data_IF_842720028450
#
_entry.id   IF_842720028450
#
_cell.length_a   1.000
_cell.length_b   1.000
_cell.length_c   1.000
_cell.angle_alpha   90.00
_cell.angle_beta   90.00
_cell.angle_gamma   90.00
#
_symmetry.space_group_name_H-M   'P 1'
#
loop_
_entity.id
_entity.type
_entity.pdbx_description
1 polymer ?
#
# COMPACT_ATOMS: atom_id res chain seq x y z
N UNK A 1 -28.78 -0.22 26.29
CA UNK A 1 -27.61 0.56 26.46
C UNK A 1 -27.01 1.09 25.10
N UNK A 2 -26.88 2.00 24.93
CA UNK A 2 -26.35 2.81 24.19
C UNK A 2 -24.97 2.40 23.53
N UNK A 3 -24.37 2.30 22.32
CA UNK A 3 -23.47 1.80 21.69
C UNK A 3 -23.30 2.16 20.46
N UNK A 4 -23.67 3.24 19.62
CA UNK A 4 -23.58 3.59 18.15
C UNK A 4 -22.43 4.23 18.16
N UNK A 5 -21.47 3.69 18.75
CA UNK A 5 -19.64 3.42 17.75
C UNK A 5 -19.50 4.81 16.91
N UNK A 6 -18.61 5.64 17.18
CA UNK A 6 -18.29 6.47 16.19
C UNK A 6 -18.35 6.29 14.50
N UNK A 7 -19.42 6.63 13.88
CA UNK A 7 -19.00 5.84 12.32
C UNK A 7 -20.63 6.50 11.50
N UNK A 8 -21.06 7.89 12.01
CA UNK A 8 -22.12 8.45 11.03
C UNK A 8 -21.78 9.49 10.52
N UNK A 9 -20.42 9.96 10.08
CA UNK A 9 -20.56 10.93 8.76
C UNK A 9 -20.48 10.73 7.17
N UNK A 10 -21.62 11.30 6.78
CA UNK A 10 -21.58 10.99 4.85
C UNK A 10 -20.21 10.94 4.68
N UNK A 11 -19.97 9.03 4.47
CA UNK A 11 -18.37 8.91 3.93
C UNK A 11 -18.30 9.28 2.54
N UNK A 12 -17.43 10.73 2.93
CA UNK A 12 -16.77 11.54 1.77
C UNK A 12 -15.73 9.90 1.02
N UNK A 13 -15.59 10.28 -0.15
CA UNK A 13 -14.52 9.10 -0.70
C UNK A 13 -13.34 9.21 0.01
N UNK A 14 -13.60 7.79 0.32
CA UNK A 14 -12.17 7.35 1.34
C UNK A 14 -10.71 7.28 0.44
N UNK A 15 -10.13 8.01 1.13
CA UNK A 15 -8.94 8.01 0.57
C UNK A 15 -8.00 6.50 0.50
N UNK A 16 -7.13 6.48 -0.88
CA UNK A 16 -6.97 5.32 -1.00
C UNK A 16 -5.48 5.00 -0.04
N UNK A 17 -5.07 3.55 0.24
CA UNK A 17 -3.96 3.57 0.59
C UNK A 17 -2.42 3.88 0.08
N UNK A 18 -2.46 3.72 -1.10
CA UNK A 18 -1.85 4.50 -1.99
C UNK A 18 -1.08 5.89 -1.46
N UNK A 19 -2.66 6.07 -2.09
CA UNK A 19 -2.63 8.15 -2.08
C UNK A 19 -2.57 8.64 -0.95
N UNK A 20 -2.72 8.22 0.16
CA UNK A 20 -1.71 8.68 1.47
C UNK A 20 -0.24 8.25 1.84
N UNK A 21 0.11 6.54 1.21
CA UNK A 21 1.47 6.57 1.42
C UNK A 21 2.49 7.86 0.32
N UNK A 22 2.02 8.12 -1.02
CA UNK A 22 2.37 8.86 -1.75
C UNK A 22 2.71 7.79 -2.84
N UNK A 23 2.54 6.73 -2.55
CA UNK A 23 2.93 5.59 -3.68
C UNK A 23 2.29 5.72 -4.47
N UNK A 24 2.57 5.50 -5.92
CA UNK A 24 2.16 5.39 -7.16
C UNK A 24 1.63 3.43 -7.38
N UNK A 25 2.53 2.93 -6.84
CA UNK A 25 1.83 1.28 -6.70
C UNK A 25 0.97 1.45 -5.66
N UNK A 26 -0.50 0.21 -6.10
CA UNK A 26 -1.15 -0.07 -5.30
C UNK A 26 -0.77 -0.89 -4.37
N UNK A 27 -0.84 -0.50 -2.93
CA UNK A 27 -0.83 -0.60 -1.82
C UNK A 27 -1.68 -1.48 -1.55
N UNK A 28 -3.20 -1.24 -1.87
CA UNK A 28 -4.11 -2.17 -1.22
C UNK A 28 -4.39 -2.96 -2.38
N UNK A 29 -3.97 -3.79 -3.66
CA UNK A 29 -3.77 -4.73 -4.30
C UNK A 29 -2.44 -5.74 -3.48
N UNK A 30 -1.60 -5.35 -3.56
CA UNK A 30 -0.37 -6.16 -2.51
C UNK A 30 -0.63 -6.49 -1.22
N UNK A 31 -1.45 -5.59 -0.34
CA UNK A 31 -1.86 -6.36 0.95
C UNK A 31 -2.46 -7.53 0.48
N UNK A 32 -4.05 -7.22 -0.11
CA UNK A 32 -4.47 -8.31 -0.19
C UNK A 32 -3.98 -9.69 -0.89
N UNK A 33 -2.71 -9.53 -2.17
CA UNK A 33 -1.76 -10.59 -2.76
C UNK A 33 -1.25 -10.91 -1.16
N UNK A 34 -0.25 -10.85 -0.36
CA UNK A 34 0.09 -10.90 0.45
C UNK A 34 -1.01 -11.69 0.96
N UNK A 35 -2.34 -11.71 1.85
CA UNK A 35 -3.22 -12.47 2.56
C UNK A 35 -3.26 -13.67 1.35
N UNK A 36 -3.26 -13.45 0.32
CA UNK A 36 -3.81 -15.03 -0.69
C UNK A 36 -2.62 -15.82 -0.67
N UNK A 37 -1.61 -15.22 -0.86
CA UNK A 37 -0.26 -16.09 -1.06
C UNK A 37 0.06 -16.61 0.13
N UNK A 38 -0.60 -16.91 1.38
CA UNK A 38 -0.36 -17.17 2.66
C UNK A 38 1.13 -17.31 3.20
N UNK A 39 1.93 -15.94 2.84
CA UNK A 39 3.09 -15.70 3.67
C UNK A 39 3.00 -15.47 4.91
N UNK A 40 2.33 -15.06 5.83
CA UNK A 40 1.99 -15.50 7.06
C UNK A 40 0.64 -15.04 7.71
N UNK A 41 0.55 -15.50 8.85
CA UNK A 41 -0.90 -15.87 9.29
C UNK A 41 -1.29 -14.04 9.61
N UNK A 42 -0.80 -13.47 9.91
CA UNK A 42 -1.36 -12.00 9.79
C UNK A 42 0.08 -10.65 9.29
N UNK A 43 -1.07 -10.09 8.24
CA UNK A 43 0.08 -9.56 7.46
C UNK A 43 -0.16 -7.65 8.06
N UNK A 44 0.93 -7.00 8.67
CA UNK A 44 0.97 -6.06 9.67
C UNK A 44 0.72 -4.53 8.29
N UNK A 45 -0.43 -3.78 8.64
CA UNK A 45 -0.58 -2.47 7.64
C UNK A 45 0.55 -1.97 7.14
N UNK A 46 1.68 -1.92 7.76
CA UNK A 46 2.57 -1.29 7.06
C UNK A 46 3.83 -2.47 5.97
N UNK A 47 3.70 -3.60 6.14
CA UNK A 47 4.44 -4.44 4.86
C UNK A 47 3.95 -4.30 3.92
N UNK A 48 2.66 -4.04 3.23
CA UNK A 48 1.97 -3.69 2.16
C UNK A 48 2.48 -2.05 1.42
N UNK A 49 3.05 -1.41 2.17
CA UNK A 49 3.62 0.03 1.99
C UNK A 49 5.03 0.05 1.93
N UNK A 50 5.92 -0.62 2.76
CA UNK A 50 7.01 -1.03 2.43
C UNK A 50 7.50 -1.38 0.94
N UNK A 51 6.75 -2.90 1.16
CA UNK A 51 6.88 -3.25 -0.13
C UNK A 51 6.79 -2.72 -1.60
N UNK A 52 5.86 -2.06 -1.51
CA UNK A 52 5.03 -0.75 -2.60
C UNK A 52 6.12 0.08 -2.80
N UNK A 53 7.10 0.74 -1.67
CA UNK A 53 8.32 1.92 -1.71
C UNK A 53 9.04 1.33 -2.35
N UNK A 54 9.73 -0.45 -1.73
CA UNK A 54 10.46 -0.93 -2.17
C UNK A 54 11.16 -1.40 -4.03
N UNK A 55 9.81 -1.53 -4.19
CA UNK A 55 9.34 -2.03 -5.87
C UNK A 55 9.61 -0.75 -7.01
N UNK A 56 8.88 0.42 -5.96
CA UNK A 56 9.26 1.55 -6.68
C UNK A 56 10.61 2.26 -7.01
N UNK A 57 11.09 2.10 -5.83
CA UNK A 57 12.68 2.42 -5.69
C UNK A 57 13.60 1.72 -6.74
N UNK A 58 13.47 0.22 -6.86
CA UNK A 58 13.67 -0.82 -7.61
C UNK A 58 13.91 -0.43 -9.16
N UNK A 59 12.38 -0.36 -9.67
CA UNK A 59 11.66 0.34 -11.15
C UNK A 59 12.69 1.45 -11.06
N UNK A 60 12.85 2.82 -10.23
CA UNK A 60 13.54 3.90 -10.51
C UNK A 60 14.76 3.78 -10.74
N UNK A 61 15.40 2.85 -9.59
CA UNK A 61 17.10 2.84 -9.76
C UNK A 61 17.30 1.57 -11.20
N UNK A 62 16.27 1.02 -11.63
CA UNK A 62 17.01 0.82 -13.05
C UNK A 62 16.82 1.14 -14.44
N UNK A 63 15.71 2.42 -14.37
CA UNK A 63 15.46 3.26 -15.27
C UNK A 63 16.48 4.54 -15.67
N UNK A 64 16.94 4.56 -13.49
CA UNK A 64 18.06 5.43 -13.68
C UNK A 64 19.33 5.10 -14.08
N UNK A 65 19.32 3.69 -13.78
CA UNK A 65 20.57 2.74 -14.54
C UNK A 65 20.61 2.76 -15.83
N UNK A 66 19.59 2.79 -16.53
CA UNK A 66 19.17 2.62 -18.10
C UNK A 66 19.69 3.97 -18.85
N UNK A 67 19.02 5.03 -17.99
CA UNK A 67 19.58 6.28 -18.34
C UNK A 67 20.39 7.02 -18.11
N UNK A 68 21.33 6.45 -17.22
CA UNK A 68 22.57 7.22 -17.37
C UNK A 68 24.15 6.04 -17.65
N UNK A 69 23.54 4.45 -18.58
CA UNK A 69 24.30 3.80 -18.79
C UNK A 69 25.33 2.84 -17.79
N UNK A 70 25.46 3.07 -16.40
CA UNK A 70 26.26 2.59 -15.66
C UNK A 70 25.94 1.20 -15.32
#
# INVERSE_FOLDING_TARGET
>A
MSGRGKGGKVKGKAKSRSSRAGLQFPVGRIHRLLRKGNYAERVGAGAPVYLAAVLVVLLYKKWLQYLFGV
#
